data_IF_980552529948
#
_entry.id   IF_980552529948
#
_cell.length_a   1.000
_cell.length_b   1.000
_cell.length_c   1.000
_cell.angle_alpha   90.00
_cell.angle_beta   90.00
_cell.angle_gamma   90.00
#
_symmetry.space_group_name_H-M   'P 1'
#
loop_
_entity.id
_entity.type
_entity.pdbx_description
1 polymer ?
#
# COMPACT_ATOMS: atom_id res chain seq x y z
N UNK A 1 -9.47 3.22 14.18
CA UNK A 1 -8.59 2.70 13.11
C UNK A 1 -7.34 2.95 13.40
N UNK A 2 -6.12 2.84 12.41
CA UNK A 2 -4.73 2.74 13.37
C UNK A 2 -3.61 1.64 12.67
N UNK A 3 -2.39 2.15 13.43
CA UNK A 3 -1.23 0.92 12.97
C UNK A 3 -1.26 -0.33 13.11
N UNK A 4 -1.84 -0.51 14.34
CA UNK A 4 -2.00 -1.87 14.75
C UNK A 4 -2.76 -2.92 13.97
N UNK A 5 -3.35 -2.42 13.23
CA UNK A 5 -4.53 -3.13 12.05
C UNK A 5 -3.51 -3.69 11.22
N UNK A 6 -2.39 -3.07 11.06
CA UNK A 6 -1.38 -3.81 9.77
C UNK A 6 -0.72 -5.02 9.47
N UNK A 7 -0.57 -5.01 10.81
CA UNK A 7 0.11 -6.72 11.45
C UNK A 7 -0.80 -7.90 10.93
N UNK A 8 -2.25 -7.49 10.64
CA UNK A 8 -2.97 -8.19 10.15
C UNK A 8 -2.87 -8.24 8.70
N UNK A 9 -1.99 -7.68 7.81
CA UNK A 9 -1.44 -8.09 6.69
C UNK A 9 0.00 -8.85 6.84
N UNK A 10 0.94 -8.76 7.53
CA UNK A 10 2.32 -9.27 8.04
C UNK A 10 1.76 -10.62 8.39
N UNK A 11 2.46 -11.74 7.02
CA UNK A 11 2.41 -12.76 6.72
C UNK A 11 1.10 -13.34 5.46
N UNK A 12 0.35 -12.09 5.23
CA UNK A 12 -0.49 -12.26 4.41
C UNK A 12 0.47 -12.05 2.70
N UNK A 13 0.14 -13.14 2.25
CA UNK A 13 0.78 -13.21 0.95
C UNK A 13 -0.42 -13.09 -0.08
N UNK A 14 -0.76 -12.46 -1.24
CA UNK A 14 -1.21 -12.19 -2.58
C UNK A 14 -0.58 -13.23 -3.52
N UNK A 15 -1.24 -14.28 -4.28
CA UNK A 15 -0.70 -15.04 -4.62
C UNK A 15 0.38 -14.39 -6.39
N UNK A 16 1.04 -14.78 -6.28
CA UNK A 16 2.57 -14.11 -6.79
C UNK A 16 2.16 -13.94 -8.71
N UNK A 17 0.73 -14.87 -9.12
CA UNK A 17 0.34 -14.49 -10.45
C UNK A 17 -0.55 -13.12 -10.54
N UNK A 18 -1.50 -13.13 -9.68
CA UNK A 18 -2.00 -12.38 -9.07
C UNK A 18 -1.01 -10.75 -9.06
N UNK A 19 -0.14 -11.45 -8.27
CA UNK A 19 0.87 -9.91 -8.25
C UNK A 19 1.35 -9.56 -10.00
N UNK A 20 2.16 -10.33 -10.19
CA UNK A 20 2.56 -9.37 -11.06
C UNK A 20 1.75 -9.16 -12.21
N UNK A 21 0.47 -9.97 -12.64
CA UNK A 21 -0.30 -9.53 -13.54
C UNK A 21 -0.78 -7.78 -13.28
N UNK A 22 -0.96 -7.25 -11.73
CA UNK A 22 -1.50 -6.14 -11.43
C UNK A 22 -0.45 -5.20 -12.16
N UNK A 23 0.94 -5.40 -11.57
CA UNK A 23 1.94 -4.87 -12.06
C UNK A 23 2.17 -4.42 -13.32
N UNK A 24 1.89 -5.22 -14.53
CA UNK A 24 1.93 -4.95 -15.33
C UNK A 24 0.52 -4.01 -15.63
N UNK A 25 -0.10 -4.24 -14.81
CA UNK A 25 -1.18 -2.60 -15.27
C UNK A 25 -1.46 -1.83 -14.60
N UNK A 26 -0.90 -1.21 -13.49
CA UNK A 26 -0.26 0.03 -13.10
C UNK A 26 0.29 0.79 -13.98
N UNK A 27 -0.49 2.31 -14.27
CA UNK A 27 0.27 2.99 -14.61
C UNK A 27 0.61 4.11 -13.50
N UNK A 28 1.97 4.02 -13.24
CA UNK A 28 2.63 4.81 -12.28
C UNK A 28 2.68 6.29 -12.58
N UNK A 29 2.46 7.19 -13.09
CA UNK A 29 2.56 8.68 -13.28
C UNK A 29 1.00 9.01 -13.34
N UNK A 30 0.29 8.20 -13.72
CA UNK A 30 -1.21 8.70 -12.94
C UNK A 30 -1.92 8.02 -12.19
N UNK A 31 -1.22 7.08 -11.31
CA UNK A 31 -1.26 6.67 -10.21
C UNK A 31 -2.59 5.69 -10.87
N UNK A 32 -2.69 5.21 -11.58
CA UNK A 32 -4.12 4.11 -11.61
C UNK A 32 -3.54 3.11 -12.21
N UNK A 33 -4.68 2.35 -11.99
CA UNK A 33 -4.66 0.53 -12.98
C UNK A 33 -5.54 0.66 -14.15
N UNK A 34 -4.84 -0.04 -15.02
CA UNK A 34 -5.66 0.07 -16.61
C UNK A 34 -6.28 -1.07 -16.69
N UNK A 35 -7.43 -1.49 -16.45
CA UNK A 35 -8.27 -3.24 -16.75
C UNK A 35 -7.91 -3.30 -18.21
N UNK A 36 -8.29 -4.90 -18.33
CA UNK A 36 -7.97 -5.30 -20.02
C UNK A 36 -8.97 -4.76 -20.82
N UNK A 37 -10.53 -4.05 -20.14
CA UNK A 37 -11.19 -3.40 -20.79
C UNK A 37 -10.82 -1.90 -21.14
N UNK A 38 -9.88 -1.42 -20.42
CA UNK A 38 -9.19 -0.23 -20.77
C UNK A 38 -9.59 1.04 -19.78
N UNK A 39 -10.27 0.50 -19.07
CA UNK A 39 -10.78 1.33 -18.16
C UNK A 39 -9.75 1.28 -17.05
N UNK A 40 -9.69 2.90 -16.46
CA UNK A 40 -8.77 3.38 -15.48
C UNK A 40 -9.29 3.50 -14.10
N UNK A 41 -8.90 3.17 -13.21
CA UNK A 41 -8.75 3.20 -11.76
C UNK A 41 -8.49 3.93 -11.01
N UNK A 42 -8.22 5.38 -10.56
CA UNK A 42 -7.50 6.14 -9.59
C UNK A 42 -7.40 5.54 -8.47
N UNK A 43 -6.57 5.75 -7.75
CA UNK A 43 -6.41 4.84 -6.18
C UNK A 43 -6.38 6.09 -5.15
N UNK A 44 -7.30 6.72 -4.70
CA UNK A 44 -7.73 8.03 -3.47
C UNK A 44 -7.43 7.86 -2.39
N UNK A 45 -6.24 8.49 -1.46
CA UNK A 45 -5.91 8.06 -0.10
C UNK A 45 -6.93 7.73 0.86
N UNK A 46 -8.41 8.17 0.20
CA UNK A 46 -9.89 7.86 1.43
C UNK A 46 -9.86 6.53 1.21
N UNK A 47 -9.82 6.14 -0.40
CA UNK A 47 -9.69 4.38 -0.24
C UNK A 47 -8.86 3.73 0.42
N UNK A 48 -7.64 4.03 0.98
CA UNK A 48 -6.38 2.90 1.15
C UNK A 48 -6.34 3.25 2.70
N UNK A 49 -7.58 4.33 3.49
CA UNK A 49 -7.77 4.49 5.00
C UNK A 49 -9.19 3.22 4.79
N UNK A 50 -9.91 3.22 4.23
CA UNK A 50 -10.86 2.29 4.37
C UNK A 50 -10.32 0.55 4.24
N UNK A 51 -9.61 0.93 3.15
CA UNK A 51 -9.14 -0.84 2.84
C UNK A 51 -8.20 -0.89 3.51
N UNK A 52 -7.35 -0.68 4.18
CA UNK A 52 -6.06 -0.42 5.47
C UNK A 52 -6.92 -0.27 6.88
N UNK A 53 -7.16 0.87 7.11
CA UNK A 53 -7.49 1.37 8.36
C UNK A 53 -6.26 1.89 9.11
N UNK A 54 -5.61 2.54 7.98
CA UNK A 54 -4.58 3.64 8.55
C UNK A 54 -5.06 5.05 8.75
N UNK A 55 -4.58 5.87 9.66
CA UNK A 55 -5.04 7.48 9.74
C UNK A 55 -4.74 8.06 8.26
N UNK A 56 -5.57 8.71 7.91
CA UNK A 56 -5.64 9.94 6.46
C UNK A 56 -6.12 11.20 7.55
N UNK A 57 -5.21 12.00 8.12
CA UNK A 57 -5.04 12.79 8.66
C UNK A 57 -5.02 14.43 7.85
N UNK A 58 -4.91 15.42 8.69
CA UNK A 58 -4.66 16.31 7.70
C UNK A 58 -3.57 16.68 7.38
N UNK A 59 -2.23 16.76 8.18
CA UNK A 59 -0.80 16.84 8.31
C UNK A 59 -0.12 15.98 6.86
N UNK A 60 0.91 16.35 6.37
CA UNK A 60 1.73 15.51 5.41
C UNK A 60 2.32 15.09 6.26
N UNK A 61 2.85 13.47 6.27
CA UNK A 61 3.81 12.55 6.58
C UNK A 61 5.24 13.42 6.54
N UNK A 62 6.54 13.55 7.58
CA UNK A 62 7.69 14.13 7.43
C UNK A 62 8.56 13.59 6.95
N UNK A 63 9.08 14.50 5.71
CA UNK A 63 9.86 13.73 4.75
C UNK A 63 11.59 14.35 4.80
N UNK A 64 10.99 15.19 5.62
CA UNK A 64 12.66 16.10 6.30
C UNK A 64 12.97 16.73 7.45
N UNK A 65 13.63 16.81 8.11
CA UNK A 65 14.12 17.91 9.56
C UNK A 65 14.03 18.74 9.25
N UNK A 66 13.22 20.25 9.74
CA UNK A 66 12.96 21.62 9.43
C UNK A 66 13.94 22.32 10.89
N UNK A 67 14.08 21.52 11.77
CA UNK A 67 14.77 22.85 12.90
C UNK A 67 15.49 21.63 13.05
N UNK A 68 17.13 22.26 14.03
CA UNK A 68 18.16 21.43 14.40
C UNK A 68 17.51 20.60 15.67
N UNK A 69 16.66 20.52 16.56
CA UNK A 69 15.86 20.35 17.60
C UNK A 69 15.24 18.99 17.20
N UNK A 70 14.58 18.23 15.95
CA UNK A 70 14.31 17.72 14.56
C UNK A 70 15.51 17.30 14.41
N UNK A 71 16.49 17.47 14.09
CA UNK A 71 17.61 16.81 13.41
C UNK A 71 18.35 16.00 14.50
N UNK A 72 18.47 16.79 15.99
CA UNK A 72 19.08 16.00 17.51
C UNK A 72 18.13 14.85 17.39
N UNK A 73 16.96 15.07 17.69
CA UNK A 73 16.18 14.12 17.51
C UNK A 73 16.11 12.77 16.90
N UNK A 74 16.22 13.10 15.75
CA UNK A 74 16.37 11.87 14.48
C UNK A 74 17.84 11.17 14.51
N UNK A 75 19.27 11.96 14.50
CA UNK A 75 20.05 11.23 15.08
C UNK A 75 20.35 10.81 16.55
N UNK A 76 19.55 10.73 17.46
CA UNK A 76 19.28 9.87 18.56
C UNK A 76 18.28 8.91 18.22
N UNK A 77 17.16 9.01 17.45
CA UNK A 77 16.52 7.65 16.74
C UNK A 77 17.53 6.65 15.91
N UNK A 78 18.01 7.33 15.18
CA UNK A 78 19.26 6.52 14.25
C UNK A 78 20.15 5.55 15.07
N UNK A 79 20.74 6.22 16.06
CA UNK A 79 22.00 6.34 16.91
C UNK A 79 21.54 4.73 17.77
N UNK A 80 19.87 4.89 18.36
CA UNK A 80 19.43 3.89 19.26
C UNK A 80 19.51 2.77 18.22
N UNK A 81 18.51 2.84 17.50
CA UNK A 81 18.24 1.36 16.48
C UNK A 81 19.51 1.27 15.45
N UNK A 82 19.61 1.73 15.27
CA UNK A 82 21.75 1.10 14.14
C UNK A 82 22.20 0.42 14.85
N UNK A 83 22.46 -0.27 15.78
CA UNK A 83 23.30 -0.68 17.00
C UNK A 83 24.04 -1.58 16.22
N UNK A 84 24.28 -2.57 14.99
CA UNK A 84 24.78 -3.62 14.67
C UNK A 84 25.87 -3.46 13.32
N UNK A 85 25.73 -2.32 13.05
CA UNK A 85 27.16 -2.17 12.09
C UNK A 85 27.16 -0.78 11.45
N UNK A 86 28.80 -0.73 11.75
CA UNK A 86 29.47 0.53 10.88
C UNK A 86 29.51 0.26 9.43
N UNK A 87 28.49 0.43 8.99
CA UNK A 87 28.57 0.02 7.47
C UNK A 87 28.06 1.50 6.94
N UNK A 88 28.63 1.90 5.77
CA UNK A 88 28.31 3.17 5.15
C UNK A 88 26.98 2.94 4.84
N UNK A 89 25.79 2.36 5.06
CA UNK A 89 25.01 1.76 4.67
C UNK A 89 23.36 2.74 5.04
N UNK A 90 23.08 3.49 4.98
CA UNK A 90 22.12 4.59 5.19
C UNK A 90 20.53 3.72 5.57
N UNK A 91 20.33 3.79 6.83
CA UNK A 91 19.25 3.20 7.16
C UNK A 91 19.22 1.73 8.49
N UNK A 92 17.86 1.90 8.75
CA UNK A 92 17.87 1.56 9.83
C UNK A 92 17.12 0.01 9.99
N UNK A 93 18.34 -0.97 9.92
CA UNK A 93 17.71 -2.53 10.04
C UNK A 93 16.60 -3.27 11.03
N UNK A 94 15.92 -3.50 9.72
CA UNK A 94 14.33 -4.47 10.44
C UNK A 94 14.24 -5.04 11.83
N UNK A 95 15.37 -6.12 11.64
CA UNK A 95 15.70 -6.75 13.02
C UNK A 95 15.99 -6.20 13.78
N UNK A 96 16.58 -4.42 14.14
CA UNK A 96 16.59 -3.81 15.23
C UNK A 96 15.81 -3.43 15.72
N UNK A 97 14.54 -2.77 14.65
CA UNK A 97 13.31 -2.50 14.87
C UNK A 97 12.35 -3.77 15.86
N UNK A 98 12.37 -4.93 15.31
CA UNK A 98 11.71 -6.22 15.84
C UNK A 98 11.79 -6.05 17.42
N UNK A 99 13.77 -6.12 17.27
CA UNK A 99 14.50 -6.39 18.38
C UNK A 99 13.83 -5.57 19.90
N UNK A 100 13.65 -3.95 19.52
CA UNK A 100 13.56 -2.88 20.03
C UNK A 100 11.41 -2.71 20.47
N UNK A 101 10.65 -3.49 19.43
CA UNK A 101 9.57 -3.55 19.89
C UNK A 101 9.36 -4.73 20.52
N UNK A 102 9.96 -5.51 20.79
CA UNK A 102 10.01 -7.33 21.62
C UNK A 102 10.63 -7.13 22.61
N UNK A 103 11.62 -5.93 23.24
CA UNK A 103 12.26 -5.84 24.12
C UNK A 103 10.85 -5.45 25.20
N UNK A 104 11.27 -5.17 26.57
CA UNK A 104 10.89 -4.23 27.53
C UNK A 104 11.00 -2.48 27.15
N UNK A 105 10.95 -2.01 26.54
CA UNK A 105 11.56 -0.34 26.51
C UNK A 105 10.56 0.01 28.01
N UNK A 106 11.34 0.74 28.93
CA UNK A 106 10.83 1.46 29.59
C UNK A 106 9.72 2.46 29.32
N UNK A 107 10.33 3.12 28.37
CA UNK A 107 9.81 4.29 27.65
C UNK A 107 8.85 4.35 26.30
N UNK A 108 7.38 4.08 26.75
CA UNK A 108 6.20 4.50 26.05
C UNK A 108 6.59 5.29 24.11
N UNK A 109 7.20 6.24 24.75
CA UNK A 109 8.01 7.14 23.72
C UNK A 109 8.64 6.25 22.65
N UNK A 110 9.64 5.89 23.07
CA UNK A 110 10.65 5.00 22.24
C UNK A 110 9.82 4.02 21.60
N UNK A 111 8.84 3.22 22.26
CA UNK A 111 8.23 2.38 21.56
C UNK A 111 6.96 2.76 20.58
N UNK A 112 6.40 3.43 20.79
CA UNK A 112 5.48 4.42 19.81
C UNK A 112 6.84 4.31 18.67
N UNK A 113 7.98 5.07 18.59
CA UNK A 113 8.52 5.46 17.31
C UNK A 113 9.23 4.22 16.66
N UNK A 114 9.35 3.04 17.68
CA UNK A 114 10.32 1.75 17.00
C UNK A 114 9.47 0.92 16.39
N UNK A 115 7.75 0.81 16.83
CA UNK A 115 6.73 0.39 16.74
C UNK A 115 6.21 0.95 14.83
N UNK A 116 6.14 2.17 15.54
CA UNK A 116 5.82 3.42 13.31
C UNK A 116 6.92 2.82 12.64
N UNK A 117 8.29 2.82 12.68
CA UNK A 117 9.55 2.73 12.22
C UNK A 117 9.08 1.25 11.69
N UNK A 118 8.79 0.62 12.18
CA UNK A 118 8.96 -1.00 11.97
C UNK A 118 7.17 -1.56 11.12
N UNK A 119 6.42 -0.25 11.04
CA UNK A 119 5.16 -0.60 10.75
C UNK A 119 5.25 -0.20 9.24
N UNK A 120 6.16 1.01 9.18
CA UNK A 120 6.53 1.68 7.81
C UNK A 120 7.28 0.37 7.32
N UNK A 121 8.80 -0.45 7.78
CA UNK A 121 9.34 -0.94 7.12
C UNK A 121 8.31 -2.15 5.96
N UNK A 122 7.49 -2.38 6.91
CA UNK A 122 6.87 -3.84 6.79
C UNK A 122 5.59 -3.82 5.87
N UNK A 123 4.89 -2.37 5.65
CA UNK A 123 3.78 -2.51 5.24
C UNK A 123 3.64 -1.22 4.24
N UNK A 124 4.09 -0.03 4.05
CA UNK A 124 4.11 1.14 3.00
C UNK A 124 5.05 0.79 2.39
N UNK A 125 6.32 0.48 2.29
CA UNK A 125 7.83 0.36 1.76
C UNK A 125 8.63 -0.68 2.24
N UNK A 126 8.23 -2.06 1.86
CA UNK A 126 8.91 -3.30 2.53
C UNK A 126 10.23 -3.27 0.82
N UNK A 127 11.13 -3.30 1.67
CA UNK A 127 12.73 -3.04 0.90
C UNK A 127 13.80 -4.59 0.99
N UNK A 128 14.15 -4.83 -0.09
CA UNK A 128 14.87 -5.58 -0.30
C UNK A 128 15.78 -6.03 0.57
N UNK A 129 16.21 -5.08 0.90
CA UNK A 129 17.21 -4.55 1.75
C UNK A 129 16.75 -4.48 3.51
N UNK A 130 15.74 -5.44 3.80
CA UNK A 130 15.32 -4.90 5.08
C UNK A 130 15.59 -4.12 6.12
N UNK A 131 15.80 -2.64 5.56
CA UNK A 131 16.48 -1.85 6.04
C UNK A 131 15.27 -1.12 6.31
N UNK A 132 14.73 0.05 6.88
CA UNK A 132 13.52 1.49 6.64
C UNK A 132 14.47 2.39 5.51
N UNK A 133 14.28 2.68 4.88
CA UNK A 133 14.66 3.68 3.75
C UNK A 133 14.90 5.23 4.10
N UNK A 134 15.98 5.69 4.31
CA UNK A 134 16.25 6.72 4.91
C UNK A 134 15.32 7.83 4.92
N UNK A 135 15.31 8.06 3.53
CA UNK A 135 14.03 9.54 3.68
C UNK A 135 12.09 8.87 4.36
N UNK A 136 12.44 8.10 4.95
CA UNK A 136 11.22 7.40 6.21
C UNK A 136 11.75 7.89 7.43
N UNK A 137 12.78 7.74 8.20
CA UNK A 137 13.18 8.54 9.06
C UNK A 137 12.78 9.61 9.81
N UNK A 138 12.11 10.71 9.30
CA UNK A 138 11.25 11.47 9.19
C UNK A 138 10.14 11.47 10.54
N UNK A 139 9.55 10.32 9.58
CA UNK A 139 8.54 9.97 9.72
C UNK A 139 8.15 9.67 11.45
N UNK A 140 9.19 9.52 12.09
CA UNK A 140 9.56 9.21 13.80
C UNK A 140 8.88 10.63 14.63
N UNK A 141 8.97 11.41 13.85
CA UNK A 141 8.67 12.58 14.28
C UNK A 141 7.20 12.59 14.68
N UNK A 142 6.66 11.90 13.79
CA UNK A 142 4.76 11.69 14.04
C UNK A 142 4.33 10.79 14.84
N UNK A 143 5.42 10.03 15.47
CA UNK A 143 5.44 8.81 16.74
C UNK A 143 3.95 9.68 17.67
N UNK A 144 4.41 10.85 18.23
CA UNK A 144 3.91 11.14 19.24
C UNK A 144 2.09 11.12 19.24
N UNK A 145 1.96 11.72 17.97
CA UNK A 145 0.40 11.93 17.56
C UNK A 145 0.33 11.45 15.85
N UNK A 146 0.13 9.85 15.65
CA UNK A 146 0.17 9.78 14.50
C UNK A 146 -1.16 9.77 13.25
N UNK A 147 -2.10 10.08 14.20
CA UNK A 147 -3.75 10.16 13.73
C UNK A 147 -3.27 11.53 13.31
N UNK A 148 -3.06 12.78 13.67
CA UNK A 148 -3.09 13.69 12.70
C UNK A 148 -2.33 13.68 11.34
N UNK A 149 -1.60 12.61 10.65
CA UNK A 149 -1.22 12.82 9.75
C UNK A 149 -1.61 11.59 8.55
N UNK A 150 -1.44 12.35 7.41
CA UNK A 150 -1.94 11.49 5.90
C UNK A 150 -1.01 10.44 5.75
N UNK A 151 -1.25 9.29 6.50
CA UNK A 151 -0.11 7.60 5.83
C UNK A 151 -0.79 7.32 5.07
N UNK A 152 -2.17 7.37 4.35
CA UNK A 152 -2.86 6.92 3.35
C UNK A 152 -1.97 7.26 2.04
N UNK A 153 -1.93 9.07 1.44
CA UNK A 153 -1.13 9.50 0.69
C UNK A 153 0.26 9.05 0.56
N UNK A 154 0.75 8.75 1.61
CA UNK A 154 2.50 7.90 1.88
C UNK A 154 2.39 6.90 1.18
N UNK A 155 1.73 5.71 1.66
CA UNK A 155 1.01 4.89 1.02
C UNK A 155 1.09 4.66 -0.29
N UNK A 156 0.18 5.40 -1.23
CA UNK A 156 -0.22 5.54 -2.52
C UNK A 156 1.51 5.52 -3.11
N UNK A 157 2.05 6.86 -2.74
CA UNK A 157 3.58 7.23 -3.26
C UNK A 157 4.52 6.08 -3.27
N UNK A 158 4.53 5.65 -1.79
CA UNK A 158 5.95 4.61 -2.06
C UNK A 158 5.21 3.38 -2.63
N UNK A 159 4.18 2.59 -2.90
CA UNK A 159 3.72 1.26 -3.26
C UNK A 159 3.84 1.80 -4.75
N UNK A 160 3.90 3.00 -5.25
CA UNK A 160 3.43 2.83 -6.72
C UNK A 160 5.27 3.15 -7.70
N UNK A 161 6.41 3.31 -6.54
CA UNK A 161 7.75 3.00 -6.95
C UNK A 161 8.08 2.13 -6.77
N UNK A 162 7.19 1.40 -5.80
CA UNK A 162 7.91 -0.38 -5.13
C UNK A 162 7.15 -1.03 -6.61
N UNK A 163 6.05 -0.81 -7.15
CA UNK A 163 5.11 -1.87 -8.06
C UNK A 163 6.76 -1.89 -9.53
N UNK A 164 7.66 -0.87 -9.62
CA UNK A 164 8.08 -1.19 -10.55
C UNK A 164 9.65 -2.11 -10.24
N UNK A 165 9.95 -2.60 -8.59
CA UNK A 165 10.71 -3.19 -8.40
C UNK A 165 10.56 -4.80 -7.73
N UNK A 166 9.33 -4.98 -8.21
CA UNK A 166 8.83 -6.28 -8.23
C UNK A 166 8.91 -7.26 -6.77
N UNK A 167 8.83 -6.37 -6.42
CA UNK A 167 8.88 -6.82 -4.30
C UNK A 167 7.67 -7.24 -4.03
N UNK A 168 7.85 -8.58 -3.53
CA UNK A 168 6.60 -9.49 -2.64
C UNK A 168 5.08 -8.63 -2.29
N UNK A 169 4.86 -7.97 -2.10
CA UNK A 169 4.63 -7.25 -0.60
C UNK A 169 3.77 -6.08 -1.66
N UNK A 170 3.14 -5.90 -2.32
CA UNK A 170 2.15 -4.88 -3.14
C UNK A 170 0.15 -5.71 -2.96
N UNK A 171 0.51 -6.13 -1.56
CA UNK A 171 -1.03 -5.91 -0.91
C UNK A 171 -2.23 -5.03 -0.80
N UNK A 172 -1.58 -3.72 -0.50
CA UNK A 172 -2.44 -2.74 -0.76
C UNK A 172 -3.13 -2.69 -2.06
N UNK A 173 -2.55 -2.61 -3.33
CA UNK A 173 -3.42 -2.77 -4.58
C UNK A 173 -3.75 -3.97 -4.94
N UNK A 174 -3.39 -5.24 -4.79
CA UNK A 174 -4.25 -6.52 -4.66
C UNK A 174 -5.38 -6.35 -3.85
N UNK A 175 -5.28 -5.91 -2.87
CA UNK A 175 -6.73 -6.03 -2.17
C UNK A 175 -7.56 -4.89 -2.34
N UNK A 176 -7.22 -3.70 -3.03
CA UNK A 176 -7.99 -2.84 -3.58
C UNK A 176 -8.78 -3.15 -5.20
N UNK A 177 -7.47 -3.89 -5.80
CA UNK A 177 -8.32 -4.91 -6.95
C UNK A 177 -9.26 -6.11 -6.32
N UNK A 178 -9.50 -6.55 -6.00
CA UNK A 178 -10.02 -7.67 -5.46
C UNK A 178 -11.54 -7.13 -4.47
N UNK A 179 -11.39 -5.87 -4.05
CA UNK A 179 -12.34 -5.47 -3.75
C UNK A 179 -13.36 -4.57 -4.59
N UNK A 180 -12.35 -4.09 -6.34
CA UNK A 180 -13.10 -3.54 -6.80
C UNK A 180 -14.11 -4.66 -8.09
N UNK A 181 -13.66 -6.05 -8.17
CA UNK A 181 -14.11 -6.79 -8.93
C UNK A 181 -15.77 -6.65 -8.90
N UNK A 182 -16.67 -6.92 -9.72
CA UNK A 182 -17.66 -6.99 -9.97
C UNK A 182 -18.51 -8.78 -9.69
N UNK A 183 -18.51 -8.58 -7.92
CA UNK A 183 -18.58 -9.78 -7.25
C UNK A 183 -19.39 -9.03 -6.13
N UNK A 184 -20.55 -10.18 -5.34
CA UNK A 184 -20.74 -9.56 -4.53
C UNK A 184 -19.99 -9.06 -2.98
N UNK A 185 -19.68 -7.82 -2.14
CA UNK A 185 -19.18 -8.00 -1.41
C UNK A 185 -18.89 -9.18 -0.17
N UNK A 186 -17.86 -9.29 0.11
CA UNK A 186 -17.83 -10.55 1.05
C UNK A 186 -18.55 -10.20 2.59
N UNK A 187 -18.96 -9.08 2.87
CA UNK A 187 -18.97 -8.71 4.01
C UNK A 187 -19.42 -7.14 3.54
N UNK A 188 -21.05 -6.56 4.17
CA UNK A 188 -20.81 -5.01 3.68
C UNK A 188 -21.18 -4.58 6.01
N UNK A 189 -20.59 -3.18 5.47
CA UNK A 189 -20.66 -1.95 6.68
C UNK A 189 -18.78 -2.77 7.52
N UNK A 190 -18.28 -3.97 7.69
CA UNK A 190 -17.22 -3.96 8.47
C UNK A 190 -16.01 -3.14 7.71
N UNK A 191 -15.69 -2.39 8.55
CA UNK A 191 -13.78 -1.95 8.59
C UNK A 191 -12.87 -1.56 9.63
N UNK A 192 -11.65 -1.82 9.12
CA UNK A 192 -11.15 -1.89 7.66
C UNK A 192 -11.57 -3.06 6.61
N UNK A 193 -11.29 -3.18 5.27
CA UNK A 193 -12.06 -3.79 4.37
C UNK A 193 -11.42 -5.21 4.50
N UNK A 194 -10.04 -4.79 4.74
CA UNK A 194 -8.80 -5.95 4.90
C UNK A 194 -9.35 -7.11 6.44
N UNK A 195 -10.06 -6.68 6.98
CA UNK A 195 -10.40 -7.78 7.80
C UNK A 195 -11.49 -8.76 7.56
N UNK A 196 -12.27 -8.91 6.56
CA UNK A 196 -13.38 -9.65 5.81
C UNK A 196 -12.58 -10.09 4.66
N UNK A 197 -11.01 -10.19 4.66
CA UNK A 197 -10.41 -10.87 3.35
C UNK A 197 -9.46 -11.34 4.12
N UNK A 198 -10.09 -13.32 4.02
CA UNK A 198 -9.15 -14.52 4.67
C UNK A 198 -8.68 -14.81 3.65
N UNK A 199 -7.64 -15.66 3.51
CA UNK A 199 -6.91 -16.02 2.29
C UNK A 199 -7.87 -17.34 1.50
N UNK A 200 -8.94 -18.05 2.39
CA UNK A 200 -10.20 -18.54 1.14
C UNK A 200 -10.93 -17.56 0.58
N UNK A 201 -11.16 -16.35 0.97
CA UNK A 201 -11.91 -15.29 0.25
C UNK A 201 -11.44 -14.95 -0.89
N UNK A 202 -9.60 -14.03 -0.78
CA UNK A 202 -9.14 -14.09 -1.88
C UNK A 202 -8.61 -15.16 -2.71
N UNK A 203 -8.89 -16.34 -2.77
CA UNK A 203 -8.56 -17.66 -3.57
C UNK A 203 -10.11 -18.45 -4.14
N UNK A 204 -11.43 -17.90 -3.51
CA UNK A 204 -12.66 -17.36 -4.24
C UNK A 204 -12.34 -16.45 -5.03
N UNK A 205 -11.89 -15.26 -4.62
CA UNK A 205 -11.83 -13.69 -5.71
C UNK A 205 -11.36 -14.29 -6.91
N UNK A 206 -9.85 -14.68 -6.58
CA UNK A 206 -8.87 -14.53 -7.45
C UNK A 206 -9.54 -16.09 -8.58
N UNK A 207 -9.74 -16.93 -8.55
CA UNK A 207 -10.13 -18.62 -9.07
C UNK A 207 -11.71 -17.21 -10.10
N UNK A 208 -12.60 -16.80 -9.41
CA UNK A 208 -13.85 -16.16 -9.82
C UNK A 208 -13.39 -15.40 -11.24
N UNK A 209 -12.20 -14.55 -10.70
CA UNK A 209 -12.07 -13.83 -11.95
C UNK A 209 -10.61 -14.17 -12.89
N UNK A 210 -10.69 -15.11 -12.72
CA UNK A 210 -9.53 -16.32 -13.93
C UNK A 210 -9.86 -15.88 -15.10
N UNK A 211 -9.39 -15.59 -16.21
CA UNK A 211 -9.51 -16.23 -17.58
C UNK A 211 -8.95 -17.84 -18.26
N UNK A 212 -9.26 -17.80 -18.65
CA UNK A 212 -9.08 -19.76 -19.87
C UNK A 212 -7.24 -19.52 -19.70
N UNK A 213 -7.04 -18.11 -20.02
CA UNK A 213 -5.40 -18.59 -20.54
C UNK A 213 -4.32 -18.36 -19.37
N UNK A 214 -5.32 -18.50 -17.89
CA UNK A 214 -4.23 -18.17 -16.83
C UNK A 214 -4.48 -16.68 -16.36
N UNK A 215 -4.79 -15.85 -16.98
CA UNK A 215 -4.75 -13.89 -17.07
C UNK A 215 -5.86 -13.77 -15.81
N UNK A 216 -5.91 -12.54 -15.25
CA UNK A 216 -7.39 -11.84 -14.50
C UNK A 216 -7.53 -10.97 -15.55
N UNK A 217 -9.07 -10.96 -14.74
CA UNK A 217 -9.65 -9.36 -15.09
C UNK A 217 -11.28 -10.21 -15.93
N UNK A 218 -11.49 -11.43 -15.41
CA UNK A 218 -13.22 -11.84 -16.10
C UNK A 218 -14.31 -11.15 -15.67
N UNK A 219 -14.43 -10.96 -14.23
CA UNK A 219 -15.25 -10.37 -13.70
C UNK A 219 -15.50 -8.89 -14.00
N UNK A 220 -14.17 -8.09 -14.48
CA UNK A 220 -14.03 -6.68 -14.76
C UNK A 220 -14.41 -6.27 -13.28
N UNK A 221 -13.99 -4.79 -13.05
CA UNK A 221 -14.58 -4.09 -11.80
C UNK A 221 -15.47 -3.17 -11.87
N UNK A 222 -16.01 -2.34 -10.88
CA UNK A 222 -16.56 -1.58 -10.55
C UNK A 222 -16.20 -0.24 -9.88
N UNK A 223 -16.43 0.56 -10.00
CA UNK A 223 -15.90 2.08 -9.76
C UNK A 223 -16.83 1.92 -8.26
N UNK A 224 -15.98 2.03 -6.89
CA UNK A 224 -16.75 1.87 -5.62
C UNK A 224 -16.77 3.34 -5.01
N UNK A 225 -17.91 3.80 -5.24
CA UNK A 225 -18.06 5.49 -4.38
C UNK A 225 -18.20 4.86 -3.19
N UNK A 226 -17.10 4.96 -2.17
CA UNK A 226 -17.58 4.89 -0.81
C UNK A 226 -17.62 6.12 -0.73
N UNK A 227 -19.73 6.50 -0.60
CA UNK A 227 -19.76 7.62 -0.01
C UNK A 227 -19.92 7.22 2.01
N UNK A 228 -19.39 8.16 2.66
CA UNK A 228 -19.77 8.01 4.30
C UNK A 228 -21.29 8.38 4.25
N UNK A 229 -22.12 7.41 4.14
CA UNK A 229 -23.46 7.98 4.79
C UNK A 229 -23.14 7.67 6.32
N UNK A 230 -23.50 8.90 7.22
CA UNK A 230 -23.95 9.22 8.22
C UNK A 230 -25.50 8.73 8.28
N UNK A 231 -24.99 7.55 8.74
CA UNK A 231 -27.15 6.78 8.55
C UNK A 231 -26.97 6.72 10.27
N UNK A 232 -27.58 8.08 10.40
CA UNK A 232 -28.88 7.65 11.35
C UNK A 232 -29.61 6.86 10.98
N UNK A 233 -30.13 5.94 12.12
CA UNK A 233 -30.72 4.49 12.07
C UNK A 233 -32.15 5.00 11.43
N UNK A 234 -32.25 5.07 10.41
CA UNK A 234 -33.54 4.81 9.64
C UNK A 234 -33.83 5.05 8.18
N UNK A 235 -34.38 3.96 7.60
CA UNK A 235 -34.81 3.77 6.40
C UNK A 235 -33.74 3.22 5.46
N UNK A 236 -33.89 1.96 5.17
CA UNK A 236 -33.59 1.26 4.11
C UNK A 236 -34.44 1.67 2.62
N UNK A 237 -33.36 2.07 1.98
CA UNK A 237 -33.63 2.61 0.20
C UNK A 237 -32.72 2.28 -0.01
N UNK A 238 -32.82 1.24 -1.27
CA UNK A 238 -31.91 0.80 -2.68
C UNK A 238 -31.85 2.34 -3.53
N UNK A 239 -30.45 2.98 -3.54
CA UNK A 239 -29.97 2.99 -4.90
C UNK A 239 -28.84 3.41 -4.50
N UNK A 240 -27.92 3.17 -5.61
CA UNK A 240 -26.66 3.89 -6.33
C UNK A 240 -25.37 3.26 -6.52
N UNK A 241 -25.41 2.60 -6.66
CA UNK A 241 -24.38 2.01 -8.42
C UNK A 241 -24.75 3.36 -9.15
N UNK A 242 -23.86 4.41 -9.22
CA UNK A 242 -23.63 5.25 -10.17
C UNK A 242 -22.49 4.90 -11.09
N UNK A 243 -22.67 4.95 -12.56
CA UNK A 243 -21.96 4.92 -13.20
C UNK A 243 -21.30 6.62 -14.13
N UNK A 244 -21.09 7.38 -13.48
CA UNK A 244 -20.84 8.78 -13.69
C UNK A 244 -19.30 8.83 -13.36
N UNK A 245 -18.29 8.93 -14.34
CA UNK A 245 -16.72 8.56 -14.15
C UNK A 245 -15.70 7.98 -14.72
N UNK A 246 -16.53 7.42 -16.09
CA UNK A 246 -15.42 6.71 -16.64
C UNK A 246 -14.94 7.51 -18.22
N UNK A 247 -13.61 7.95 -17.90
CA UNK A 247 -12.77 8.14 -19.17
C UNK A 247 -12.21 7.79 -19.62
N UNK A 248 -12.78 7.12 -21.17
CA UNK A 248 -11.86 6.19 -21.62
C UNK A 248 -10.51 7.22 -22.53
N UNK A 249 -9.42 6.65 -21.73
CA UNK A 249 -8.47 7.09 -22.97
C UNK A 249 -8.58 6.53 -24.59
N UNK A 250 -8.51 7.05 -25.70
CA UNK A 250 -8.67 7.08 -26.81
C UNK A 250 -7.91 5.70 -27.16
N UNK A 251 -8.24 5.16 -28.07
CA UNK A 251 -7.43 3.97 -28.31
C UNK A 251 -6.09 4.34 -29.71
N UNK A 252 -5.09 5.00 -28.88
CA UNK A 252 -3.89 5.26 -30.26
C UNK A 252 -3.12 3.98 -30.29
N UNK A 253 -2.80 3.52 -31.25
CA UNK A 253 -2.17 2.33 -32.15
C UNK A 253 -1.05 1.20 -31.24
N UNK A 254 -0.66 0.55 -31.80
CA UNK A 254 0.36 -0.77 -30.65
C UNK A 254 1.99 0.31 -30.49
N UNK A 255 1.39 0.24 -29.50
CA UNK A 255 2.21 1.20 -28.55
C UNK A 255 3.26 -0.04 -28.16
N UNK A 256 4.67 0.77 -28.25
CA UNK A 256 6.26 0.05 -28.64
C UNK A 256 6.93 -0.74 -27.05
N UNK A 257 6.95 -1.88 -27.66
CA UNK A 257 7.89 -2.89 -26.99
C UNK A 257 9.02 -3.27 -28.04
N UNK A 258 9.73 -2.37 -28.66
CA UNK A 258 11.06 -2.99 -29.07
C UNK A 258 12.00 -3.48 -28.33
N UNK A 259 11.87 -5.01 -28.42
CA UNK A 259 13.39 -5.42 -27.79
C UNK A 259 14.60 -5.23 -29.18
N UNK A 260 15.09 -4.47 -29.06
CA UNK A 260 16.30 -5.03 -30.25
C UNK A 260 17.54 -5.57 -29.43
N UNK A 261 17.33 -6.51 -29.77
CA UNK A 261 18.33 -7.77 -29.50
C UNK A 261 19.58 -8.02 -30.36
N UNK A 262 20.54 -7.20 -29.76
CA UNK A 262 21.53 -7.08 -30.10
C UNK A 262 22.23 -8.19 -30.45
N UNK A 263 22.30 -8.99 -30.89
CA UNK A 263 22.92 -10.52 -31.57
C UNK A 263 24.08 -9.60 -32.52
N UNK A 264 25.24 -10.36 -32.58
CA UNK A 264 26.23 -9.80 -33.40
C UNK A 264 26.74 -10.18 -34.76
N UNK A 265 27.56 -9.88 -34.98
CA UNK A 265 28.07 -10.69 -36.00
C UNK A 265 29.94 -10.03 -36.52
N UNK A 266 30.86 -10.72 -36.04
CA UNK A 266 31.96 -10.79 -36.31
C UNK A 266 32.26 -10.48 -38.12
N UNK A 267 32.86 -9.70 -38.82
CA UNK A 267 34.03 -10.10 -39.35
C UNK A 267 35.26 -8.53 -39.67
#
# INVERSE_FOLDING_TARGET
>A
MGFPRMFGLVDRQLHRELYFWLATRVDVLSYCLINPDGLEFTVDPVQVHWVLGIPKGYLPVPKEAMDDATKQFLEGVLSQFSTTTPSNMNGIPRKNLVQAVESPLEDVFEFKVAFLLLALVDVPCPTTSHRLYPKLLPAAIAAVDPESYDWCSLVLEKTYVFCFKLCKEVLPYGMMYLYRLRRPPVKRGVFPRLKVWTEAEIDKAKNADRIMDGDFGKLGVVEVLMKVVDVEEEDVVDELISTQGVKKRPREGPGYFGWSKSSGMQT
#
